data_IF_943636128978
#
_entry.id   IF_943636128978
#
_cell.length_a   1.000
_cell.length_b   1.000
_cell.length_c   1.000
_cell.angle_alpha   90.00
_cell.angle_beta   90.00
_cell.angle_gamma   90.00
#
_symmetry.space_group_name_H-M   'P 1'
#
loop_
_entity.id
_entity.type
_entity.pdbx_description
1 polymer ?
#
# COMPACT_ATOMS: atom_id res chain seq x y z
N UNK A 1 12.26 7.23 -14.77
CA UNK A 1 11.98 6.65 -15.67
C UNK A 1 10.69 5.43 -14.66
N UNK A 2 9.46 6.05 -14.80
CA UNK A 2 8.42 5.67 -13.70
C UNK A 2 8.17 4.01 -13.89
N UNK A 3 8.55 3.11 -13.58
CA UNK A 3 7.92 1.54 -13.68
C UNK A 3 6.46 1.76 -13.74
N UNK A 4 5.68 1.47 -14.42
CA UNK A 4 4.33 1.33 -14.68
C UNK A 4 3.97 -0.03 -13.49
N UNK A 5 4.12 0.86 -12.10
CA UNK A 5 3.72 -0.04 -10.62
C UNK A 5 2.35 0.14 -10.65
N UNK A 6 1.26 -0.90 -11.36
CA UNK A 6 0.05 -0.87 -10.90
C UNK A 6 -0.21 -1.12 -9.64
N UNK A 7 -1.46 -0.71 -8.83
CA UNK A 7 -1.50 -0.61 -7.56
C UNK A 7 -2.11 -2.07 -6.97
N UNK A 8 -2.81 -2.78 -7.70
CA UNK A 8 -2.84 -4.47 -7.62
C UNK A 8 -1.81 -5.19 -8.06
N UNK A 9 -0.58 -4.42 -8.43
CA UNK A 9 0.82 -5.36 -7.88
C UNK A 9 1.72 -5.49 -6.64
N UNK A 10 0.71 -4.10 -5.70
CA UNK A 10 1.28 -3.99 -4.62
C UNK A 10 1.28 -5.50 -3.62
N UNK A 11 1.91 -5.93 -2.89
CA UNK A 11 2.51 -7.19 -1.84
C UNK A 11 3.04 -6.72 -0.63
N UNK A 12 2.79 -7.94 0.22
CA UNK A 12 2.98 -7.57 1.46
C UNK A 12 4.46 -7.17 1.84
N UNK A 13 4.44 -5.92 2.43
CA UNK A 13 6.28 -5.70 2.34
C UNK A 13 6.71 -4.60 1.94
N UNK A 14 5.79 -4.35 0.39
CA UNK A 14 6.19 -3.49 -0.12
C UNK A 14 6.33 -1.61 0.28
N UNK A 15 7.11 -1.08 -0.03
CA UNK A 15 6.85 0.59 0.25
C UNK A 15 6.18 1.33 -0.55
N UNK A 16 5.06 1.93 -0.16
CA UNK A 16 3.87 2.64 -0.76
C UNK A 16 4.14 3.91 -0.87
N UNK A 17 3.83 4.82 -1.61
CA UNK A 17 4.09 5.87 -1.81
C UNK A 17 2.68 7.03 -1.41
N UNK A 18 2.08 7.60 -0.07
CA UNK A 18 0.69 8.44 -0.42
C UNK A 18 0.76 9.64 -0.22
N UNK A 19 -0.30 10.56 -0.36
CA UNK A 19 -0.73 11.82 -0.16
C UNK A 19 -1.55 11.96 1.04
N UNK A 20 -1.18 12.89 2.11
CA UNK A 20 -2.22 13.04 2.97
C UNK A 20 -3.53 14.20 2.67
N UNK A 21 -4.37 14.34 3.04
CA UNK A 21 -5.01 15.58 2.66
C UNK A 21 -4.52 16.63 2.54
N UNK A 22 -3.34 17.21 3.31
CA UNK A 22 -2.69 18.37 2.84
C UNK A 22 -1.65 18.49 1.72
N UNK A 23 -1.79 17.00 0.74
CA UNK A 23 -0.94 17.55 -0.28
C UNK A 23 0.69 17.05 0.23
N UNK A 24 0.84 16.60 1.31
CA UNK A 24 1.90 16.12 1.45
C UNK A 24 2.61 14.55 1.45
N UNK A 25 3.29 14.30 0.57
CA UNK A 25 3.60 13.04 0.10
C UNK A 25 4.61 12.12 1.43
N UNK A 26 4.04 10.97 2.21
CA UNK A 26 4.49 10.16 3.03
C UNK A 26 4.79 8.72 2.12
N UNK A 27 5.85 7.88 3.17
CA UNK A 27 5.73 6.34 2.78
C UNK A 27 5.55 5.10 3.80
N UNK A 28 5.07 4.74 3.36
CA UNK A 28 4.27 3.21 4.51
C UNK A 28 5.02 1.84 4.05
N UNK A 29 4.82 0.63 4.47
CA UNK A 29 4.84 -0.33 4.57
C UNK A 29 3.38 -1.04 4.64
N UNK A 30 3.15 -1.78 3.04
CA UNK A 30 2.18 -2.57 2.91
C UNK A 30 2.00 -3.81 4.19
N UNK A 31 1.04 -3.71 4.63
CA UNK A 31 0.59 -4.97 5.22
C UNK A 31 -0.58 -6.25 5.00
N UNK A 32 -1.45 -5.48 4.50
CA UNK A 32 -2.80 -6.45 4.14
C UNK A 32 -3.70 -5.52 3.26
N UNK A 33 -4.42 -6.33 2.37
CA UNK A 33 -5.82 -5.59 1.49
C UNK A 33 -7.07 -5.41 2.66
N UNK A 34 -7.19 -3.92 2.58
CA UNK A 34 -8.62 -4.01 3.68
C UNK A 34 -9.37 -3.98 1.89
N UNK A 35 -11.15 -3.93 2.87
CA UNK A 35 -11.97 -3.61 1.99
C UNK A 35 -11.92 -2.18 0.96
N UNK A 36 -11.70 -1.53 1.11
CA UNK A 36 -11.15 0.12 0.80
C UNK A 36 -9.73 0.18 -0.45
N UNK A 37 -8.88 -0.83 0.04
CA UNK A 37 -7.47 -0.61 -0.24
C UNK A 37 -6.57 -1.15 0.80
N UNK A 38 -5.25 -0.85 0.64
CA UNK A 38 -3.98 -1.78 1.47
C UNK A 38 -3.93 -0.67 2.52
N UNK A 39 -3.77 -1.69 3.63
CA UNK A 39 -4.03 -1.09 5.33
C UNK A 39 -1.67 -1.42 5.57
N UNK A 40 -1.25 -0.01 5.30
CA UNK A 40 -0.34 0.19 5.39
C UNK A 40 0.79 0.07 6.90
N UNK A 41 1.53 0.40 7.18
CA UNK A 41 2.00 0.90 8.18
C UNK A 41 3.13 1.24 8.20
N UNK A 42 3.13 3.17 8.58
CA UNK A 42 3.90 4.25 8.53
C UNK A 42 4.29 4.38 9.82
N UNK A 43 4.91 3.65 11.05
CA UNK A 43 5.19 3.56 12.40
C UNK A 43 4.52 3.80 13.45
N UNK A 44 4.83 4.23 14.72
CA UNK A 44 4.30 4.22 15.95
C UNK A 44 2.96 4.01 16.52
N UNK A 45 2.37 3.11 15.19
CA UNK A 45 1.03 1.85 15.83
C UNK A 45 0.24 3.32 15.37
N UNK A 46 -0.13 3.98 14.30
CA UNK A 46 -0.71 4.24 13.77
C UNK A 46 -0.88 4.00 12.37
N UNK A 47 -1.78 2.85 12.02
CA UNK A 47 -1.83 2.35 10.12
C UNK A 47 -2.24 3.78 9.55
N UNK A 48 -2.44 3.98 8.32
CA UNK A 48 -2.99 4.47 7.01
C UNK A 48 -3.10 3.32 6.31
N UNK A 49 -4.16 3.57 5.28
CA UNK A 49 -5.18 3.42 4.26
C UNK A 49 -4.66 4.05 2.94
N UNK A 50 -4.41 3.10 2.23
CA UNK A 50 -3.96 3.92 0.91
C UNK A 50 -4.35 3.05 -0.47
N UNK A 51 -5.10 3.91 -1.15
CA UNK A 51 -6.59 3.39 -1.95
C UNK A 51 -6.03 3.85 -3.52
N UNK A 52 -6.35 3.13 -4.24
CA UNK A 52 -6.72 3.62 -5.76
C UNK A 52 -7.33 4.54 -6.03
N UNK A 53 -6.76 5.66 -7.04
CA UNK A 53 -7.63 6.48 -7.37
C UNK A 53 -8.18 8.14 -6.34
N UNK A 54 -7.59 7.65 -5.33
CA UNK A 54 -7.52 8.50 -4.23
C UNK A 54 -5.82 8.89 -3.89
N UNK A 55 -5.66 8.14 -2.94
CA UNK A 55 -4.20 8.70 -2.49
C UNK A 55 -2.87 7.94 -2.62
N UNK A 56 -3.14 7.14 -3.42
CA UNK A 56 -1.85 6.17 -3.79
C UNK A 56 -1.07 7.07 -4.92
N UNK A 57 0.16 6.98 -4.72
CA UNK A 57 1.17 7.88 -5.59
C UNK A 57 2.26 6.74 -6.18
N UNK A 58 2.34 5.45 -5.85
CA UNK A 58 3.50 4.49 -6.52
C UNK A 58 3.89 3.53 -5.15
N UNK A 59 4.58 2.46 -5.89
CA UNK A 59 4.91 1.57 -4.84
C UNK A 59 6.14 1.37 -5.35
N UNK A 60 7.55 0.06 -4.68
CA UNK A 60 8.66 -0.24 -5.00
C UNK A 60 8.53 -1.65 -4.04
N UNK A 61 8.56 -2.39 -5.40
CA UNK A 61 9.16 -4.02 -4.83
C UNK A 61 9.33 -4.20 -3.75
N UNK A 62 9.63 -4.98 -3.02
CA UNK A 62 10.29 -5.34 -1.13
C UNK A 62 10.93 -6.79 -1.89
N UNK A 63 12.28 -7.41 -1.30
CA UNK A 63 13.15 -8.29 -1.64
C UNK A 63 12.56 -9.77 -1.29
N UNK A 64 11.59 -9.79 -0.35
CA UNK A 64 11.02 -10.37 0.27
C UNK A 64 9.61 -10.30 0.59
N UNK A 65 8.88 -9.52 -0.57
CA UNK A 65 7.51 -9.01 -0.85
C UNK A 65 6.77 -10.42 -0.77
N UNK A 66 6.00 -10.82 -0.25
CA UNK A 66 4.81 -11.83 -0.04
C UNK A 66 3.00 -11.56 -0.24
N UNK A 67 2.82 -12.31 -1.16
CA UNK A 67 1.17 -12.04 -1.52
C UNK A 67 0.35 -12.49 -0.44
N UNK A 68 -0.54 -11.61 -0.38
CA UNK A 68 -1.28 -11.29 0.66
C UNK A 68 -2.58 -12.61 0.62
N UNK A 69 -2.67 -13.24 1.50
CA UNK A 69 -3.43 -14.75 0.63
C UNK A 69 -4.84 -14.23 1.78
N UNK A 70 -4.92 -14.01 3.52
CA UNK A 70 -5.56 -13.66 4.03
C UNK A 70 -6.70 -12.41 4.05
N UNK A 71 -6.06 -11.36 3.02
CA UNK A 71 -6.40 -9.60 3.09
C UNK A 71 -7.25 -10.57 1.46
N UNK A 72 -6.99 -11.19 0.61
CA UNK A 72 -8.14 -11.94 -0.42
C UNK A 72 -9.14 -12.57 0.12
N UNK A 73 -8.75 -13.13 0.86
CA UNK A 73 -9.59 -14.01 1.56
C UNK A 73 -10.75 -13.46 2.49
N UNK A 74 -10.74 -12.25 2.69
CA UNK A 74 -11.37 -11.50 3.63
C UNK A 74 -12.15 -10.46 3.04
N UNK A 75 -11.46 -10.19 1.57
CA UNK A 75 -12.24 -9.66 0.56
C UNK A 75 -13.07 -10.10 -0.77
N UNK A 76 -13.11 -11.11 -1.07
CA UNK A 76 -13.35 -12.01 -2.05
C UNK A 76 -14.87 -11.55 -1.89
#
# INVERSE_FOLDING_TARGET
MWEDELFDEIQVGDKVWYETPQGQTFTAKAVMQGPHGWVCNRGQGQPVVVNEGANYLGHKKAKNRQPDYLGKWLNA
#
